data_IF_079339163547
#
_entry.id   IF_079339163547
#
_cell.length_a   1.000
_cell.length_b   1.000
_cell.length_c   1.000
_cell.angle_alpha   90.00
_cell.angle_beta   90.00
_cell.angle_gamma   90.00
#
_symmetry.space_group_name_H-M   'P 1'
#
loop_
_entity.id
_entity.type
_entity.pdbx_description
1 polymer ?
#
# COMPACT_ATOMS: atom_id res chain seq x y z
N UNK A 1 -50.52 -9.62 28.63
CA UNK A 1 -49.96 -8.98 27.58
C UNK A 1 -48.66 -8.38 28.30
N UNK A 2 -48.52 -7.97 29.32
CA UNK A 2 -47.33 -7.60 30.32
C UNK A 2 -46.67 -7.89 30.59
N UNK A 3 -46.09 -9.30 29.77
CA UNK A 3 -44.95 -10.14 29.97
C UNK A 3 -44.00 -10.17 28.31
N UNK A 4 -44.60 -10.10 27.83
CA UNK A 4 -44.71 -9.86 26.32
C UNK A 4 -43.61 -8.97 25.97
N UNK A 5 -44.02 -7.81 26.48
CA UNK A 5 -43.39 -6.45 26.53
C UNK A 5 -42.25 -6.41 27.10
N UNK A 6 -42.02 -6.84 28.69
CA UNK A 6 -40.82 -6.85 28.94
C UNK A 6 -39.87 -7.72 28.51
N UNK A 7 -40.38 -9.07 27.67
CA UNK A 7 -38.82 -9.81 27.47
C UNK A 7 -38.64 -9.02 26.12
N UNK A 8 -39.09 -8.34 24.80
CA UNK A 8 -39.30 -7.94 24.35
C UNK A 8 -38.14 -6.11 24.22
N UNK A 9 -38.07 -5.67 25.06
CA UNK A 9 -37.37 -4.91 25.70
C UNK A 9 -36.05 -5.31 26.44
N UNK A 10 -35.52 -6.26 27.09
CA UNK A 10 -34.48 -6.83 27.17
C UNK A 10 -34.14 -7.41 25.87
N UNK A 11 -34.45 -7.79 25.07
CA UNK A 11 -34.15 -8.29 24.18
C UNK A 11 -33.27 -6.61 22.78
N UNK A 12 -34.43 -6.03 23.21
CA UNK A 12 -33.83 -4.61 22.57
C UNK A 12 -32.53 -4.01 23.45
N UNK A 13 -32.38 -4.02 24.83
CA UNK A 13 -31.60 -3.68 25.33
C UNK A 13 -29.84 -4.43 25.19
N UNK A 14 -29.98 -5.54 25.02
CA UNK A 14 -29.26 -6.62 25.04
C UNK A 14 -28.36 -6.01 23.38
N UNK A 15 -29.43 -6.18 22.47
CA UNK A 15 -28.49 -6.10 21.07
C UNK A 15 -28.50 -4.46 20.97
N UNK A 16 -29.12 -3.48 21.41
CA UNK A 16 -28.77 -2.42 21.58
C UNK A 16 -26.92 -1.89 21.92
N UNK A 17 -26.84 -2.63 23.16
CA UNK A 17 -25.74 -2.77 23.71
C UNK A 17 -24.88 -3.06 23.26
N UNK A 18 -24.71 -4.21 22.46
CA UNK A 18 -23.85 -5.11 21.74
C UNK A 18 -23.50 -4.25 20.77
N UNK A 19 -24.19 -3.29 19.44
CA UNK A 19 -24.09 -2.65 18.60
C UNK A 19 -23.35 -1.34 19.39
N UNK A 20 -23.88 -0.59 20.16
CA UNK A 20 -22.88 0.39 20.99
C UNK A 20 -21.73 0.13 20.89
N UNK A 21 -21.62 -0.69 21.76
CA UNK A 21 -19.86 -1.59 22.03
C UNK A 21 -19.35 -1.92 20.76
N UNK A 22 -19.74 -2.56 19.94
CA UNK A 22 -19.00 -3.18 18.41
C UNK A 22 -18.58 -1.76 17.62
N UNK A 23 -19.48 -0.60 18.08
CA UNK A 23 -19.35 0.55 17.29
C UNK A 23 -17.77 1.85 18.21
N UNK A 24 -18.09 1.50 19.02
CA UNK A 24 -16.64 1.78 19.67
C UNK A 24 -15.80 1.60 19.81
N UNK A 25 -15.93 -0.54 19.79
CA UNK A 25 -14.57 -0.73 19.22
C UNK A 25 -13.83 -0.63 17.98
N UNK A 26 -14.66 -0.76 16.61
CA UNK A 26 -14.72 0.20 15.01
C UNK A 26 -14.06 1.52 15.35
N UNK A 27 -14.29 2.15 16.10
CA UNK A 27 -14.37 3.77 16.19
C UNK A 27 -12.77 3.74 16.91
N UNK A 28 -12.37 2.91 17.68
CA UNK A 28 -10.83 3.17 18.32
C UNK A 28 -10.24 2.51 17.45
N UNK A 29 -10.24 2.01 16.46
CA UNK A 29 -9.77 0.96 15.69
C UNK A 29 -9.02 1.71 14.45
N UNK A 30 -9.94 2.56 14.13
CA UNK A 30 -10.16 3.89 13.08
C UNK A 30 -9.29 4.66 14.03
N UNK A 31 -9.37 5.25 15.14
CA UNK A 31 -8.42 5.85 15.60
C UNK A 31 -6.54 5.55 15.90
N UNK A 32 -6.84 3.98 15.98
CA UNK A 32 -5.05 3.65 16.15
C UNK A 32 -4.84 3.69 14.75
N UNK A 33 -5.18 3.31 13.65
CA UNK A 33 -4.86 3.32 12.09
C UNK A 33 -4.31 5.08 11.68
N UNK A 34 -5.68 6.09 12.12
CA UNK A 34 -5.04 7.25 11.81
C UNK A 34 -3.94 8.00 13.01
N UNK A 35 -3.88 7.69 13.93
CA UNK A 35 -2.52 7.76 15.13
C UNK A 35 -1.33 7.49 14.05
N UNK A 36 -1.16 6.02 13.81
CA UNK A 36 -0.28 5.33 13.10
C UNK A 36 0.47 6.24 12.12
N UNK A 37 -0.71 6.47 10.86
CA UNK A 37 -0.44 6.93 9.50
C UNK A 37 -0.39 8.57 9.84
N UNK A 38 -0.49 9.32 10.35
CA UNK A 38 -0.52 10.93 10.43
C UNK A 38 0.62 11.69 9.95
N UNK A 39 1.67 10.75 10.46
CA UNK A 39 2.89 11.24 10.12
C UNK A 39 3.81 10.90 8.84
N UNK A 40 3.39 8.88 8.81
CA UNK A 40 3.97 8.74 7.72
C UNK A 40 3.25 9.01 6.27
N UNK A 41 2.01 9.62 6.47
CA UNK A 41 1.21 10.29 5.46
C UNK A 41 1.84 11.42 4.64
N UNK A 42 3.36 12.02 5.38
CA UNK A 42 3.68 13.06 4.52
C UNK A 42 4.52 12.62 2.95
N UNK A 43 4.08 13.57 2.04
CA UNK A 43 4.39 13.59 0.78
C UNK A 43 3.72 11.91 0.38
N UNK A 44 2.62 11.65 1.08
CA UNK A 44 1.74 10.27 -0.05
C UNK A 44 0.57 11.27 0.00
N UNK A 45 0.10 12.03 -0.69
CA UNK A 45 -1.04 12.26 -0.85
C UNK A 45 -2.39 11.57 -0.57
N UNK A 46 -2.67 10.47 -1.43
CA UNK A 46 -3.48 9.31 -1.46
C UNK A 46 -3.68 8.91 -0.26
N UNK A 47 -2.61 8.34 0.47
CA UNK A 47 -2.17 7.99 2.01
C UNK A 47 -3.15 9.19 3.13
N UNK A 48 -2.85 10.45 2.81
CA UNK A 48 -2.96 11.53 3.82
C UNK A 48 -4.83 11.80 3.69
N UNK A 49 -5.29 11.59 1.97
CA UNK A 49 -6.53 11.69 1.91
C UNK A 49 -7.14 10.51 2.42
N UNK A 50 -6.98 9.39 2.39
CA UNK A 50 -7.38 8.12 3.17
C UNK A 50 -7.44 8.18 5.28
N UNK A 51 -6.56 8.81 5.60
CA UNK A 51 -6.24 8.80 6.64
C UNK A 51 -7.47 9.86 7.10
N UNK A 52 -7.29 11.19 6.36
CA UNK A 52 -8.46 12.03 6.91
C UNK A 52 -9.95 11.53 6.25
N UNK A 53 -10.58 10.64 4.98
CA UNK A 53 -11.42 10.21 5.04
C UNK A 53 -11.82 9.12 6.15
N UNK A 54 -11.13 8.10 6.21
CA UNK A 54 -11.17 7.35 8.15
C UNK A 54 -11.48 8.05 9.07
N UNK A 55 -11.20 9.58 9.44
CA UNK A 55 -10.98 10.25 10.76
C UNK A 55 -12.30 10.61 10.80
N UNK A 56 -12.95 11.14 9.45
CA UNK A 56 -14.11 11.89 9.87
C UNK A 56 -15.14 11.18 9.94
N UNK A 57 -15.34 9.68 10.09
CA UNK A 57 -16.04 8.22 10.05
C UNK A 57 -15.66 8.05 11.77
N UNK A 58 -15.15 8.58 12.69
CA UNK A 58 -15.29 8.14 14.33
C UNK A 58 -16.42 7.92 14.52
N UNK A 59 -17.05 9.73 14.54
CA UNK A 59 -18.37 9.77 15.26
C UNK A 59 -19.60 9.37 14.21
N UNK A 60 -19.51 8.34 13.05
CA UNK A 60 -20.33 7.85 12.28
C UNK A 60 -20.70 6.53 12.82
N UNK A 61 -22.58 6.21 11.85
CA UNK A 61 -23.13 5.08 11.99
C UNK A 61 -22.36 3.89 12.25
N UNK A 62 -22.35 2.76 12.83
CA UNK A 62 -21.35 1.82 12.94
C UNK A 62 -21.26 1.18 11.23
N UNK A 63 -22.40 1.02 10.47
CA UNK A 63 -21.98 1.14 9.03
C UNK A 63 -21.47 0.99 8.00
N UNK A 64 -21.22 2.86 8.20
CA UNK A 64 -20.76 3.52 7.95
C UNK A 64 -19.15 3.54 7.99
N UNK A 65 -18.63 3.58 9.39
CA UNK A 65 -17.47 3.18 10.02
C UNK A 65 -16.81 1.48 9.45
N UNK A 66 -17.21 0.94 9.58
CA UNK A 66 -17.16 -0.31 9.05
C UNK A 66 -16.94 -0.86 7.62
N UNK A 67 -17.93 -0.03 6.91
CA UNK A 67 -17.49 0.20 5.46
C UNK A 67 -15.75 0.91 4.69
N UNK A 68 -15.96 1.99 5.20
CA UNK A 68 -14.12 3.19 5.30
C UNK A 68 -13.84 2.30 5.85
N UNK A 69 -13.41 1.56 7.11
CA UNK A 69 -12.36 0.97 7.49
C UNK A 69 -12.03 -0.26 6.89
N UNK A 70 -13.04 -1.39 5.91
CA UNK A 70 -13.00 -2.46 4.98
C UNK A 70 -12.35 -1.82 3.81
N UNK A 71 -12.59 -0.82 3.29
CA UNK A 71 -12.24 0.14 2.20
C UNK A 71 -10.68 0.47 2.29
N UNK A 72 -10.59 1.13 3.50
CA UNK A 72 -8.68 1.38 3.90
C UNK A 72 -7.82 0.23 4.22
N UNK A 73 -8.78 -0.91 4.61
CA UNK A 73 -7.64 -2.14 4.45
C UNK A 73 -7.23 -2.73 3.49
N UNK A 74 -8.12 -2.62 2.16
CA UNK A 74 -8.22 -2.63 1.50
C UNK A 74 -6.80 -2.34 0.44
N UNK A 75 -7.70 -0.62 0.42
CA UNK A 75 -6.64 -0.04 0.01
C UNK A 75 -4.99 -0.10 0.42
N UNK A 76 -4.45 0.04 1.51
CA UNK A 76 -3.56 -0.13 2.53
C UNK A 76 -2.56 -1.27 2.17
N UNK A 77 -3.69 -2.73 2.01
CA UNK A 77 -3.13 -3.85 1.80
C UNK A 77 -2.30 -4.14 0.42
N UNK A 78 -2.72 -3.33 -0.39
CA UNK A 78 -2.33 -2.69 -2.07
C UNK A 78 -1.42 -2.32 -2.33
N UNK A 79 -1.39 -0.88 -1.59
CA UNK A 79 -0.60 -0.28 -1.04
C UNK A 79 1.21 -1.01 -0.28
N UNK A 80 1.19 -1.59 0.92
CA UNK A 80 2.01 -2.28 1.46
C UNK A 80 2.48 -3.37 -0.08
N UNK A 81 1.98 -4.37 -0.71
CA UNK A 81 2.33 -4.74 -2.06
C UNK A 81 2.98 -3.95 -2.56
N UNK A 82 2.54 -2.84 -3.54
CA UNK A 82 3.32 -2.40 -4.18
C UNK A 82 4.89 -1.44 -3.59
N UNK A 83 4.77 -1.44 -2.19
CA UNK A 83 5.79 -1.18 -1.88
C UNK A 83 6.88 -2.10 -1.59
N UNK A 84 6.49 -3.08 -1.50
CA UNK A 84 7.61 -4.56 -1.34
C UNK A 84 8.09 -5.05 -2.57
N UNK A 85 7.33 -4.33 -3.34
CA UNK A 85 7.50 -5.23 -4.81
C UNK A 85 8.94 -4.02 -5.26
N UNK A 86 8.53 -2.98 -5.03
CA UNK A 86 9.37 -1.86 -5.34
C UNK A 86 10.94 -1.90 -4.18
N UNK A 87 10.73 -2.58 -3.43
CA UNK A 87 12.11 -2.70 -2.10
C UNK A 87 12.80 -4.04 -2.53
N UNK A 88 11.85 -4.92 -3.13
CA UNK A 88 12.77 -6.21 -3.46
C UNK A 88 13.34 -6.01 -5.01
N UNK A 89 12.95 -4.61 -6.44
CA UNK A 89 13.39 -4.80 -7.36
C UNK A 89 14.57 -3.47 -7.31
N UNK A 90 14.53 -2.96 -5.58
CA UNK A 90 15.90 -2.07 -5.83
C UNK A 90 17.00 -2.82 -5.24
N UNK A 91 16.49 -4.15 -4.27
CA UNK A 91 17.44 -4.77 -4.19
C UNK A 91 18.33 -5.66 -4.99
N UNK A 92 17.54 -6.13 -6.01
CA UNK A 92 17.76 -6.76 -7.09
C UNK A 92 18.94 -6.08 -8.08
N UNK A 93 18.93 -4.28 -8.16
CA UNK A 93 19.74 -3.14 -8.92
C UNK A 93 20.97 -3.00 -8.03
N UNK A 94 20.78 -3.23 -6.46
CA UNK A 94 21.78 -3.22 -5.77
C UNK A 94 22.77 -4.42 -6.50
N UNK A 95 22.38 -5.42 -6.39
CA UNK A 95 22.98 -6.42 -6.71
C UNK A 95 23.65 -6.52 -7.82
N UNK A 96 23.06 -6.54 -9.00
CA UNK A 96 23.08 -6.41 -10.66
C UNK A 96 24.25 -4.76 -10.48
N UNK A 97 24.29 -3.60 -9.66
CA UNK A 97 25.21 -2.62 -9.88
C UNK A 97 26.57 -3.42 -9.11
N UNK A 98 26.13 -3.81 -8.12
CA UNK A 98 27.70 -4.50 -7.40
C UNK A 98 28.60 -5.43 -8.34
N UNK A 99 27.57 -6.26 -8.95
CA UNK A 99 28.32 -7.64 -10.03
C UNK A 99 28.42 -6.72 -11.11
N UNK A 100 28.53 -5.76 -11.63
CA UNK A 100 29.11 -4.53 -12.89
C UNK A 100 28.44 -5.36 -13.90
N UNK A 101 26.78 -5.95 -14.13
CA UNK A 101 26.56 -6.57 -15.04
C UNK A 101 26.18 -6.00 -16.24
N UNK A 102 26.64 -6.41 -17.44
CA UNK A 102 26.95 -6.00 -18.49
C UNK A 102 27.32 -4.69 -18.66
N UNK A 103 28.74 -4.27 -17.59
CA UNK A 103 29.21 -2.93 -17.51
C UNK A 103 28.71 -1.97 -17.38
N UNK A 104 29.51 -0.68 -17.87
CA UNK A 104 29.06 0.55 -17.81
C UNK A 104 27.46 1.08 -17.83
N UNK A 105 27.41 0.71 -19.06
CA UNK A 105 26.18 1.40 -19.59
C UNK A 105 24.60 0.38 -18.35
N UNK A 106 25.13 -0.58 -18.43
CA UNK A 106 23.90 -1.13 -17.68
C UNK A 106 23.87 -0.63 -16.17
N UNK A 107 25.40 -0.47 -15.47
CA UNK A 107 25.30 0.43 -14.63
C UNK A 107 24.32 1.73 -14.48
N UNK A 108 24.37 2.43 -15.53
CA UNK A 108 23.55 3.82 -15.30
C UNK A 108 22.23 3.47 -15.69
N UNK A 109 21.81 2.17 -16.41
CA UNK A 109 20.82 2.17 -17.11
C UNK A 109 19.80 1.94 -15.75
N UNK A 110 20.55 0.43 -14.63
CA UNK A 110 19.65 0.40 -13.49
C UNK A 110 20.18 1.15 -12.13
N UNK A 111 20.70 2.34 -12.43
CA UNK A 111 20.50 3.81 -11.61
C UNK A 111 19.55 4.52 -11.79
N UNK A 112 19.33 4.64 -13.21
CA UNK A 112 17.99 5.19 -13.11
C UNK A 112 16.46 4.64 -12.93
N UNK A 113 16.64 3.37 -13.05
CA UNK A 113 15.49 2.03 -12.71
C UNK A 113 15.43 2.84 -11.00
N UNK A 114 16.76 2.70 -10.43
CA UNK A 114 16.49 2.72 -9.31
C UNK A 114 15.87 4.13 -8.48
N UNK A 115 16.68 5.46 -8.94
CA UNK A 115 15.87 6.63 -8.72
C UNK A 115 14.02 6.51 -9.07
N UNK A 116 13.72 5.78 -9.98
CA UNK A 116 12.25 5.97 -10.77
C UNK A 116 11.51 5.46 -9.39
N UNK A 117 12.37 3.75 -9.22
CA UNK A 117 11.30 3.21 -7.91
C UNK A 117 11.77 4.20 -6.24
N UNK A 118 12.40 4.15 -6.24
CA UNK A 118 12.62 5.29 -4.80
C UNK A 118 12.17 7.08 -4.93
N UNK A 119 11.54 7.26 -5.79
CA UNK A 119 10.51 8.18 -6.26
C UNK A 119 9.35 7.70 -6.13
N UNK A 120 8.84 6.66 -6.43
CA UNK A 120 7.46 5.96 -6.45
C UNK A 120 6.37 5.48 -5.00
N UNK A 121 7.90 5.68 -4.03
CA UNK A 121 7.16 5.38 -2.15
C UNK A 121 5.81 6.70 -2.06
N UNK A 122 6.36 7.34 -2.53
CA UNK A 122 5.27 8.96 -2.79
C UNK A 122 4.26 8.90 -3.18
N UNK A 123 4.14 7.93 -4.04
CA UNK A 123 2.69 8.30 -5.39
C UNK A 123 1.96 7.49 -5.20
N UNK A 124 0.35 7.41 -5.55
CA UNK A 124 -0.52 6.81 -5.90
C UNK A 124 -0.40 5.40 -5.99
N UNK A 125 -1.34 4.25 -5.75
CA UNK A 125 -1.05 2.82 -5.87
C UNK A 125 -1.01 2.52 -7.79
N UNK A 126 -1.94 3.36 -8.46
CA UNK A 126 -1.80 3.62 -9.70
C UNK A 126 -0.54 3.90 -10.22
N UNK A 127 0.07 5.07 -9.66
CA UNK A 127 1.39 5.71 -10.48
C UNK A 127 2.18 4.24 -9.62
N UNK A 128 2.55 3.96 -8.42
CA UNK A 128 3.04 3.00 -7.97
C UNK A 128 3.32 1.85 -8.93
N UNK A 129 2.47 1.00 -9.47
CA UNK A 129 2.30 -0.12 -10.65
C UNK A 129 2.63 0.35 -11.54
N UNK A 130 2.49 1.20 -12.31
CA UNK A 130 3.14 1.76 -13.70
C UNK A 130 4.66 1.66 -13.47
N UNK A 131 5.08 2.56 -12.63
CA UNK A 131 6.64 2.55 -11.97
C UNK A 131 7.35 1.37 -12.23
N UNK A 132 6.81 0.42 -11.22
CA UNK A 132 6.89 -0.89 -11.00
C UNK A 132 7.04 -1.41 -12.75
N UNK A 133 5.95 -1.17 -13.34
CA UNK A 133 5.91 -1.66 -14.66
C UNK A 133 7.35 -1.43 -15.90
N UNK A 134 7.48 -0.50 -15.57
CA UNK A 134 8.01 0.68 -16.47
C UNK A 134 9.51 -0.19 -16.23
N UNK A 135 9.93 -0.56 -14.86
CA UNK A 135 11.51 -0.65 -14.56
C UNK A 135 12.00 -1.88 -13.97
N UNK A 136 10.63 -2.54 -14.46
CA UNK A 136 10.98 -4.23 -13.87
C UNK A 136 11.99 -5.18 -15.06
N UNK A 137 11.88 -4.29 -16.57
CA UNK A 137 13.07 -5.26 -17.71
C UNK A 137 14.66 -4.78 -16.95
N UNK A 138 15.07 -6.24 -17.48
CA UNK A 138 16.58 -6.07 -17.44
C UNK A 138 17.17 -4.97 -18.37
N UNK A 139 18.83 -4.86 -18.25
CA UNK A 139 19.45 -3.72 -19.43
C UNK A 139 19.57 -4.60 -20.42
N UNK A 140 19.19 -4.19 -21.81
CA UNK A 140 19.60 -4.95 -23.12
C UNK A 140 20.89 -4.58 -23.38
N UNK A 141 21.71 -5.93 -22.89
CA UNK A 141 22.42 -6.26 -23.59
C UNK A 141 22.63 -6.29 -24.74
N UNK A 142 23.12 -5.72 -25.62
CA UNK A 142 23.65 -6.00 -27.10
C UNK A 142 24.67 -7.04 -26.95
N UNK A 143 24.28 -8.53 -27.02
CA UNK A 143 25.43 -9.73 -27.47
C UNK A 143 26.44 -9.63 -28.49
N UNK A 144 27.18 -8.64 -28.42
CA UNK A 144 28.07 -8.53 -29.99
C UNK A 144 28.38 -9.60 -29.70
N UNK A 145 27.39 -10.25 -31.19
CA UNK A 145 27.90 -11.92 -31.77
C UNK A 145 29.70 -11.49 -32.23
N UNK A 146 29.98 -12.56 -31.21
CA UNK A 146 31.64 -12.70 -31.73
C UNK A 146 31.74 -13.14 -32.93
N UNK A 147 32.10 -12.52 -34.24
CA UNK A 147 32.30 -12.93 -35.28
C UNK A 147 34.14 -13.41 -35.04
N UNK A 148 34.18 -14.51 -34.79
CA UNK A 148 34.91 -15.58 -35.01
C UNK A 148 35.13 -15.93 -36.05
N UNK A 149 35.45 -14.99 -36.87
CA UNK A 149 36.15 -14.94 -38.25
C UNK A 149 37.28 -13.91 -38.52
N UNK A 150 38.43 -14.63 -39.10
CA UNK A 150 40.15 -13.58 -39.10
C UNK A 150 40.63 -13.77 -37.98
N UNK A 151 41.66 -15.16 -38.16
CA UNK A 151 43.23 -14.63 -38.15
C UNK A 151 43.72 -15.63 -38.82
N UNK A 152 44.00 -15.48 -40.08
CA UNK A 152 45.06 -15.65 -41.44
C UNK A 152 46.78 -16.18 -40.58
#
# INVERSE_FOLDING_TARGET
>A
MKIIAIILLVNLGFTLGNKKQKSEQVAQEIRDIVNKYKRFSTGNAELYQWVEKLYSKINTRLEIKEEYLSKFKEYDRRRQSLENQITARINTINRLNLLNKGGKRCVKYYQFQKSALEGAYKLTNSKKEYIITKNSSQCPIKFIKENYDDYF
#
